data_IF_251646852732
#
_entry.id   IF_251646852732
#
_cell.length_a   1.000
_cell.length_b   1.000
_cell.length_c   1.000
_cell.angle_alpha   90.00
_cell.angle_beta   90.00
_cell.angle_gamma   90.00
#
_symmetry.space_group_name_H-M   'P 1'
#
loop_
_entity.id
_entity.type
_entity.pdbx_description
1 polymer ?
#
# COMPACT_ATOMS: atom_id res chain seq x y z
N UNK A 1 -13.82 10.43 24.43
CA UNK A 1 -12.77 10.56 24.49
C UNK A 1 -11.95 10.96 22.77
N UNK A 2 -11.32 12.28 23.14
CA UNK A 2 -11.39 12.78 21.65
C UNK A 2 -9.92 12.00 21.21
N UNK A 3 -10.03 11.09 20.40
CA UNK A 3 -8.97 9.91 19.85
C UNK A 3 -8.05 10.61 18.79
N UNK A 4 -8.20 12.01 18.38
CA UNK A 4 -7.25 12.66 18.08
C UNK A 4 -6.28 13.68 19.18
N UNK A 5 -6.47 13.35 20.32
CA UNK A 5 -5.79 13.55 21.39
C UNK A 5 -4.77 13.03 22.05
N UNK A 6 -5.45 11.72 21.77
CA UNK A 6 -4.80 10.39 22.41
C UNK A 6 -3.36 10.25 20.88
N UNK A 7 -3.58 10.17 19.81
CA UNK A 7 -2.65 10.16 18.88
C UNK A 7 -1.67 10.79 19.15
N UNK A 8 -1.96 12.41 19.25
CA UNK A 8 -1.18 13.00 19.61
C UNK A 8 -0.23 13.37 20.44
N UNK A 9 -0.66 13.16 22.02
CA UNK A 9 -0.08 12.92 23.15
C UNK A 9 1.10 11.34 23.03
N UNK A 10 0.77 10.60 22.15
CA UNK A 10 1.66 9.46 21.71
C UNK A 10 2.63 9.31 20.62
N UNK A 11 2.42 10.95 20.02
CA UNK A 11 3.54 10.87 18.78
C UNK A 11 4.26 12.50 19.11
N UNK A 12 4.53 12.39 20.57
CA UNK A 12 5.24 13.37 21.47
C UNK A 12 7.09 13.10 21.38
N UNK A 13 6.97 11.99 20.31
CA UNK A 13 8.23 12.03 20.29
C UNK A 13 9.22 12.79 18.53
N UNK A 14 10.22 13.68 18.78
CA UNK A 14 10.86 14.71 17.71
C UNK A 14 10.56 14.23 16.32
N UNK A 15 10.17 12.85 15.86
CA UNK A 15 10.89 12.11 14.83
C UNK A 15 9.14 12.06 14.30
N UNK A 16 7.90 12.50 14.52
CA UNK A 16 6.71 12.41 13.57
C UNK A 16 6.35 13.77 13.38
N UNK A 17 5.59 14.06 12.25
CA UNK A 17 5.04 15.19 11.84
C UNK A 17 3.89 14.55 11.57
N UNK A 18 2.32 15.22 12.33
CA UNK A 18 1.12 15.35 11.60
C UNK A 18 1.02 16.13 11.05
N UNK A 19 0.15 16.00 10.26
CA UNK A 19 -0.21 17.14 9.19
C UNK A 19 -1.84 16.94 9.11
N UNK A 20 -2.34 18.03 9.52
CA UNK A 20 -3.80 18.52 9.30
C UNK A 20 -4.37 17.99 7.75
N UNK A 21 -5.65 17.67 7.31
CA UNK A 21 -6.36 17.59 6.71
C UNK A 21 -5.37 18.58 5.08
N UNK A 22 -4.87 18.30 4.24
CA UNK A 22 -4.08 18.87 2.77
C UNK A 22 -5.01 18.35 1.77
N UNK A 23 -4.82 19.32 0.64
CA UNK A 23 -4.96 18.83 -0.64
C UNK A 23 -4.11 17.59 -1.12
N UNK A 24 -5.20 17.02 -2.02
CA UNK A 24 -5.05 15.87 -2.59
C UNK A 24 -3.58 15.94 -3.46
N UNK A 25 -3.46 17.58 -4.28
CA UNK A 25 -2.15 17.30 -5.09
C UNK A 25 -0.64 17.44 -3.90
N UNK A 26 -1.17 18.25 -3.18
CA UNK A 26 0.14 18.44 -1.74
C UNK A 26 0.00 17.11 -1.16
N UNK A 27 -0.48 16.32 -1.31
CA UNK A 27 -0.70 14.91 -0.12
C UNK A 27 0.32 14.00 -1.41
N UNK A 28 0.18 13.91 -2.73
CA UNK A 28 0.62 13.18 -3.80
C UNK A 28 2.27 13.45 -3.86
N UNK A 29 2.34 15.25 -3.58
CA UNK A 29 3.78 15.75 -3.75
C UNK A 29 4.56 15.41 -2.62
N UNK A 30 4.04 15.40 -1.36
CA UNK A 30 4.65 15.07 -0.21
C UNK A 30 5.40 13.07 -0.51
N UNK A 31 4.26 11.92 -1.04
CA UNK A 31 4.08 10.98 -0.98
C UNK A 31 5.64 10.81 -1.96
N UNK A 32 5.18 10.95 -3.33
CA UNK A 32 6.43 11.16 -4.06
C UNK A 32 8.02 11.78 -4.07
N UNK A 33 7.71 13.08 -3.68
CA UNK A 33 8.84 13.63 -3.35
C UNK A 33 9.91 13.90 -2.08
N UNK A 34 8.83 13.76 -1.27
CA UNK A 34 9.64 13.54 0.62
C UNK A 34 9.13 12.17 1.17
N UNK A 35 8.73 11.33 1.07
CA UNK A 35 8.90 9.72 1.35
C UNK A 35 9.32 8.82 1.09
N UNK A 36 9.93 8.27 1.55
CA UNK A 36 10.90 7.01 1.22
C UNK A 36 10.00 5.92 1.12
N UNK A 37 9.17 5.57 2.12
CA UNK A 37 8.30 4.29 2.21
C UNK A 37 7.08 4.61 2.41
N UNK A 38 6.31 4.08 2.12
CA UNK A 38 4.23 4.61 2.04
C UNK A 38 3.90 3.18 3.21
N UNK A 39 2.83 3.36 4.22
CA UNK A 39 2.44 2.88 5.13
C UNK A 39 0.36 2.71 4.63
N UNK A 40 0.36 1.72 4.57
CA UNK A 40 -1.31 1.13 4.77
C UNK A 40 -2.05 0.15 5.36
N UNK A 41 -2.50 -0.10 5.91
CA UNK A 41 -3.79 -0.65 7.07
C UNK A 41 -4.51 -1.07 6.22
N UNK A 42 -4.63 -2.47 6.24
CA UNK A 42 -5.82 -3.35 5.89
C UNK A 42 -6.86 -3.09 6.87
N UNK A 43 -7.95 -3.90 5.58
CA UNK A 43 -9.66 -3.53 6.36
C UNK A 43 -9.60 -5.09 7.42
N UNK A 44 -10.48 -4.53 8.03
CA UNK A 44 -11.48 -6.01 9.12
C UNK A 44 -12.30 -6.67 8.10
N UNK A 45 -12.44 -7.01 7.37
CA UNK A 45 -13.01 -7.31 5.94
C UNK A 45 -12.37 -7.95 4.75
N UNK A 46 -13.02 -8.81 3.87
CA UNK A 46 -12.33 -9.75 3.05
C UNK A 46 -12.89 -8.99 1.80
N UNK A 47 -13.57 -8.15 1.76
CA UNK A 47 -14.57 -8.07 0.47
C UNK A 47 -13.91 -6.52 -0.16
N UNK A 48 -13.16 -5.82 0.47
CA UNK A 48 -12.88 -4.81 0.20
C UNK A 48 -11.19 -4.15 0.14
N UNK A 49 -10.96 -3.95 -1.41
CA UNK A 49 -9.19 -3.60 -1.09
C UNK A 49 -9.60 -2.44 -0.48
N UNK A 50 -8.28 -2.03 -0.19
CA UNK A 50 -8.13 -0.76 0.40
C UNK A 50 -7.42 0.30 -0.70
N UNK A 51 -8.28 1.39 -1.11
CA UNK A 51 -8.09 2.42 -2.31
C UNK A 51 -7.06 2.64 -2.25
N UNK A 52 -6.11 3.02 -1.19
CA UNK A 52 -5.06 4.13 -0.86
C UNK A 52 -3.94 3.14 -1.11
N UNK A 53 -4.01 1.79 -0.87
CA UNK A 53 -2.61 0.83 -1.41
C UNK A 53 -2.63 0.81 -2.86
N UNK A 54 -3.42 1.11 -3.60
CA UNK A 54 -3.35 0.88 -5.19
C UNK A 54 -2.85 2.02 -5.68
N UNK A 55 -3.38 3.59 -5.33
CA UNK A 55 -2.58 4.60 -5.36
C UNK A 55 -0.99 4.34 -4.89
N UNK A 56 -0.68 3.78 -3.83
CA UNK A 56 0.69 3.75 -3.49
C UNK A 56 1.60 2.96 -4.00
N UNK A 57 1.24 2.03 -4.50
CA UNK A 57 1.60 1.15 -5.87
C UNK A 57 1.85 1.81 -6.69
N UNK A 58 0.83 2.72 -7.24
CA UNK A 58 1.29 3.33 -8.44
C UNK A 58 2.21 4.39 -8.74
N UNK A 59 2.65 4.80 -7.08
CA UNK A 59 3.77 5.88 -7.04
C UNK A 59 5.47 5.32 -7.41
N UNK A 60 5.15 3.71 -7.10
CA UNK A 60 6.72 3.42 -7.28
C UNK A 60 7.73 3.05 -6.39
N UNK A 61 7.17 3.81 -5.05
CA UNK A 61 7.91 3.68 -3.94
C UNK A 61 7.78 2.31 -3.09
N UNK A 62 8.18 1.79 -2.26
CA UNK A 62 7.86 0.99 -1.12
C UNK A 62 6.81 1.15 -0.21
N UNK A 63 5.83 -0.08 -0.80
CA UNK A 63 5.14 -0.12 0.09
C UNK A 63 4.82 -1.19 1.18
N UNK A 64 4.43 -0.62 2.60
CA UNK A 64 4.18 -1.91 3.03
C UNK A 64 2.53 -1.90 3.96
N UNK A 65 2.11 -2.51 3.64
CA UNK A 65 0.60 -3.16 3.98
C UNK A 65 0.55 -3.82 5.06
N UNK A 66 0.19 -3.28 6.39
CA UNK A 66 -0.24 -3.59 7.75
C UNK A 66 -1.35 -4.73 7.65
N UNK A 67 -1.52 -6.18 6.96
CA UNK A 67 -2.77 -7.05 7.36
C UNK A 67 -3.09 -7.22 8.52
N UNK A 68 -4.52 -6.31 8.61
CA UNK A 68 -5.24 -6.77 10.13
C UNK A 68 -6.13 -8.08 10.40
N UNK A 69 -6.23 -8.96 9.60
CA UNK A 69 -6.45 -10.49 9.24
C UNK A 69 -5.81 -11.19 7.93
N UNK A 70 -5.65 -12.48 8.85
CA UNK A 70 -4.89 -13.78 8.01
C UNK A 70 -5.11 -13.72 6.50
N UNK A 71 -6.81 -13.30 5.99
CA UNK A 71 -7.40 -13.25 4.80
C UNK A 71 -7.72 -11.91 3.90
N UNK A 72 -6.65 -11.48 4.24
CA UNK A 72 -6.80 -9.67 3.64
C UNK A 72 -6.52 -9.67 2.31
N UNK A 73 -7.62 -9.10 0.83
CA UNK A 73 -7.65 -9.47 0.09
C UNK A 73 -6.03 -8.94 -0.75
N UNK A 74 -5.63 -7.79 0.27
CA UNK A 74 -3.99 -7.91 -0.78
C UNK A 74 -3.02 -8.70 -1.08
N UNK A 75 -2.90 -10.11 -0.04
CA UNK A 75 -2.03 -10.97 -0.48
C UNK A 75 -2.56 -11.69 -2.03
N UNK A 76 -3.31 -11.37 -2.45
CA UNK A 76 -2.92 -11.70 -3.95
C UNK A 76 -2.46 -11.07 -4.99
N UNK A 77 -1.98 -9.83 -4.32
CA UNK A 77 -1.31 -8.45 -5.43
C UNK A 77 0.24 -8.62 -4.97
N UNK A 78 0.81 -9.07 -4.04
CA UNK A 78 2.57 -9.26 -3.14
C UNK A 78 3.28 -9.75 -4.28
N UNK A 79 3.16 -11.01 -5.35
CA UNK A 79 3.56 -11.27 -5.76
C UNK A 79 3.79 -10.48 -6.79
N UNK A 80 2.51 -9.82 -7.47
CA UNK A 80 2.71 -8.90 -8.25
C UNK A 80 3.54 -7.57 -8.56
N UNK A 81 3.72 -7.32 -7.52
CA UNK A 81 4.15 -6.26 -7.50
C UNK A 81 5.12 -5.82 -5.96
N UNK A 82 6.74 -5.85 -7.01
CA UNK A 82 7.94 -5.86 -6.64
C UNK A 82 7.96 -4.77 -5.17
N UNK A 83 7.27 -3.50 -5.16
CA UNK A 83 7.38 -2.88 -4.70
C UNK A 83 6.28 -2.65 -3.17
N UNK A 84 5.62 -3.85 -3.10
CA UNK A 84 4.69 -3.94 -2.22
C UNK A 84 5.26 -5.02 -1.53
N UNK A 85 5.24 -4.73 -0.33
CA UNK A 85 5.38 -6.03 0.86
C UNK A 85 4.30 -6.22 2.17
N UNK A 86 3.23 -7.14 2.26
CA UNK A 86 2.79 -7.32 3.11
C UNK A 86 3.15 -7.69 4.40
N UNK A 87 2.94 -7.12 5.69
CA UNK A 87 2.90 -7.28 6.88
C UNK A 87 2.15 -7.96 7.47
N UNK A 88 2.42 -8.17 8.72
CA UNK A 88 1.43 -8.98 10.10
C UNK A 88 1.95 -9.06 11.34
N UNK A 89 1.62 -9.19 12.54
CA UNK A 89 1.82 -9.11 13.78
C UNK A 89 3.16 -10.27 13.89
N UNK A 90 2.99 -11.05 13.28
CA UNK A 90 4.22 -12.31 13.19
C UNK A 90 5.35 -12.40 11.92
N UNK A 91 5.59 -11.13 11.37
CA UNK A 91 6.53 -10.37 10.58
C UNK A 91 7.78 -10.65 11.04
N UNK A 92 8.81 -11.17 10.59
CA UNK A 92 10.00 -10.74 11.04
C UNK A 92 11.01 -10.08 10.85
N UNK A 93 11.59 -9.04 11.86
CA UNK A 93 12.29 -7.65 11.05
C UNK A 93 13.17 -8.08 10.37
N UNK A 94 13.97 -9.33 10.30
CA UNK A 94 14.58 -9.71 8.97
C UNK A 94 14.31 -9.81 8.03
N UNK A 95 13.02 -10.20 7.73
CA UNK A 95 11.84 -10.28 6.66
C UNK A 95 11.85 -8.90 5.84
N UNK A 96 11.50 -7.88 6.82
CA UNK A 96 11.37 -6.70 6.71
C UNK A 96 12.78 -6.16 6.33
N UNK A 97 13.43 -5.85 6.89
CA UNK A 97 15.01 -5.21 6.58
C UNK A 97 15.68 -5.78 5.20
N UNK A 98 15.42 -7.16 4.98
CA UNK A 98 15.42 -7.60 3.38
C UNK A 98 14.60 -7.03 2.39
N UNK A 99 13.68 -7.01 2.47
CA UNK A 99 12.70 -6.40 2.18
C UNK A 99 12.89 -4.74 1.27
N UNK A 100 13.39 -3.66 2.47
CA UNK A 100 13.90 -2.52 2.34
C UNK A 100 15.38 -2.37 1.54
N UNK A 101 16.30 -2.99 2.27
CA UNK A 101 17.77 -3.37 1.74
C UNK A 101 17.27 -3.60 -0.27
N UNK A 102 16.84 -4.97 -0.37
CA UNK A 102 16.68 -5.06 -1.78
C UNK A 102 15.78 -3.97 -2.59
N UNK A 103 15.28 -3.03 -2.21
CA UNK A 103 14.77 -1.61 -2.60
C UNK A 103 15.37 -0.68 -2.83
N UNK A 104 16.37 -0.35 -2.10
CA UNK A 104 17.59 0.61 -1.89
C UNK A 104 18.36 0.41 -3.08
N UNK A 105 18.65 -1.16 -3.37
CA UNK A 105 19.46 -1.47 -4.19
C UNK A 105 19.29 -1.59 -5.45
N UNK A 106 17.96 -1.98 -5.92
CA UNK A 106 17.42 -1.70 -7.45
C UNK A 106 16.41 -0.96 -7.44
N UNK A 107 17.30 -0.14 -8.58
CA UNK A 107 16.09 1.06 -9.39
C UNK A 107 14.71 -0.05 -9.68
N UNK A 108 14.23 0.20 -8.88
CA UNK A 108 12.34 -1.05 -8.94
C UNK A 108 11.93 0.42 -10.07
N UNK A 109 12.24 -0.55 -11.60
CA UNK A 109 11.30 0.36 -12.13
C UNK A 109 9.79 -0.29 -11.67
N UNK A 110 8.80 0.55 -11.70
CA UNK A 110 7.45 0.55 -11.43
C UNK A 110 7.21 -0.21 -12.98
N UNK A 111 6.35 -1.64 -12.81
CA UNK A 111 5.43 -2.01 -14.08
C UNK A 111 4.48 -1.59 -14.00
N UNK A 112 4.38 -0.58 -14.97
CA UNK A 112 2.99 0.14 -15.10
C UNK A 112 2.47 -1.07 -16.00
N UNK A 113 2.65 -1.45 -17.34
CA UNK A 113 1.81 -2.62 -17.97
C UNK A 113 1.01 -3.60 -16.99
N UNK A 114 1.79 -4.41 -16.01
CA UNK A 114 1.30 -4.91 -14.71
C UNK A 114 0.36 -4.56 -14.10
N UNK A 115 0.67 -3.01 -13.39
CA UNK A 115 -0.57 -2.50 -12.70
C UNK A 115 -1.62 -2.56 -13.53
N UNK A 116 -1.71 -1.65 -15.08
CA UNK A 116 -2.78 -1.50 -15.96
C UNK A 116 -3.45 -2.41 -16.04
N UNK A 117 -2.90 -4.05 -16.33
CA UNK A 117 -3.02 -5.35 -16.33
C UNK A 117 -4.33 -5.65 -15.38
N UNK A 118 -4.13 -4.98 -14.07
CA UNK A 118 -4.81 -5.43 -12.34
C UNK A 118 -5.84 -4.44 -12.54
N UNK A 119 -5.69 -3.35 -12.54
CA UNK A 119 -6.52 -1.88 -12.07
C UNK A 119 -7.08 -1.48 -12.65
N UNK A 120 -7.20 -1.24 -14.41
CA UNK A 120 -7.55 -0.50 -15.17
C UNK A 120 -9.32 -0.89 -15.37
N UNK A 121 -10.15 0.21 -15.72
CA UNK A 121 -11.38 -0.37 -15.72
C UNK A 121 -11.51 -0.95 -16.98
N UNK A 122 -10.57 -0.67 -18.04
CA UNK A 122 -10.54 -2.20 -19.02
C UNK A 122 -10.35 -3.62 -18.47
N UNK A 123 -9.27 -3.68 -17.75
CA UNK A 123 -8.69 -4.75 -17.63
C UNK A 123 -9.69 -5.49 -16.44
N UNK A 124 -10.56 -5.00 -15.97
CA UNK A 124 -12.09 -5.15 -14.66
C UNK A 124 -12.90 -5.42 -15.50
N UNK A 125 -13.42 -5.00 -16.64
CA UNK A 125 -14.40 -5.27 -17.44
C UNK A 125 -13.77 -6.26 -18.38
N UNK A 126 -12.98 -7.16 -19.10
CA UNK A 126 -12.04 -7.73 -19.49
C UNK A 126 -12.41 -9.04 -18.56
N UNK A 127 -12.46 -9.09 -17.21
CA UNK A 127 -12.02 -10.36 -16.55
C UNK A 127 -13.65 -10.19 -16.10
N UNK A 128 -14.79 -9.40 -15.82
CA UNK A 128 -16.10 -9.66 -15.84
C UNK A 128 -16.69 -10.37 -17.27
N UNK A 129 -16.59 -9.95 -18.40
CA UNK A 129 -17.03 -10.54 -19.32
C UNK A 129 -16.42 -12.52 -19.43
N UNK A 130 -15.15 -12.36 -19.21
CA UNK A 130 -14.47 -13.53 -19.14
C UNK A 130 -15.21 -14.73 -18.85
N UNK A 131 -15.68 -14.22 -17.27
CA UNK A 131 -16.27 -15.04 -15.95
C UNK A 131 -17.72 -15.07 -16.40
N UNK A 132 -18.50 -13.92 -17.40
CA UNK A 132 -19.78 -14.80 -17.57
C UNK A 132 -20.32 -15.51 -19.10
N UNK A 133 -18.99 -15.74 -19.57
CA UNK A 133 -19.01 -16.57 -20.99
C UNK A 133 -18.37 -18.04 -20.27
N UNK A 134 -18.02 -18.44 -19.17
CA UNK A 134 -17.38 -19.80 -19.05
C UNK A 134 -18.55 -20.45 -18.07
N UNK A 135 -19.82 -20.32 -18.04
CA UNK A 135 -20.63 -20.78 -17.18
C UNK A 135 -21.59 -21.48 -18.29
#
# INVERSE_FOLDING_TARGET
MNQKKYFISYLNNKNHTFNSLIPRTEAIDLMVNKMHILLSIGNTNTFQLPSKVIEYISLGKPVLHFAEISNDPMYKFEHLFNNLKIINRNTQKEELQKFLQNFQLQTVKFDIDNFENNFTSKSIIENLNSSLHNK
#
